data_IF_058184614303
#
_entry.id   IF_058184614303
#
_cell.length_a   1.000
_cell.length_b   1.000
_cell.length_c   1.000
_cell.angle_alpha   90.00
_cell.angle_beta   90.00
_cell.angle_gamma   90.00
#
_symmetry.space_group_name_H-M   'P 1'
#
loop_
_entity.id
_entity.type
_entity.pdbx_description
1 polymer ?
#
# COMPACT_ATOMS: atom_id res chain seq x y z
N UNK A 1 13.92 12.34 31.98
CA UNK A 1 15.23 12.49 31.53
C UNK A 1 15.48 11.64 30.39
N UNK A 2 15.04 11.73 29.50
CA UNK A 2 15.14 11.16 27.93
C UNK A 2 14.59 11.53 26.83
N UNK A 3 15.26 12.87 26.82
CA UNK A 3 14.74 13.76 25.07
C UNK A 3 15.77 13.79 24.36
N UNK A 4 16.58 13.45 24.98
CA UNK A 4 18.08 13.71 23.55
C UNK A 4 18.56 12.71 22.75
N UNK A 5 17.96 11.61 22.92
CA UNK A 5 18.51 10.78 21.64
C UNK A 5 17.17 10.52 20.09
N UNK A 6 16.39 10.70 20.99
CA UNK A 6 15.21 11.03 19.66
C UNK A 6 14.88 12.22 18.68
N UNK A 7 14.77 11.95 17.36
CA UNK A 7 14.63 13.01 16.06
C UNK A 7 13.50 12.85 15.64
N UNK A 8 12.47 13.53 15.76
CA UNK A 8 11.37 14.05 15.07
C UNK A 8 11.46 14.60 13.39
N UNK A 9 11.27 13.69 12.58
CA UNK A 9 10.95 13.79 11.05
C UNK A 9 9.94 14.10 10.29
N UNK A 10 9.42 14.84 9.63
CA UNK A 10 8.31 15.12 8.85
C UNK A 10 8.67 15.16 7.23
N UNK A 11 7.88 14.65 6.32
CA UNK A 11 7.39 15.15 5.13
C UNK A 11 6.16 15.17 4.67
N UNK A 12 6.12 15.31 3.18
CA UNK A 12 4.95 14.93 2.47
C UNK A 12 5.55 14.52 0.94
N UNK A 13 4.05 13.82 0.67
CA UNK A 13 4.14 13.01 -0.11
C UNK A 13 3.17 13.39 -1.29
N UNK A 14 2.93 13.89 -2.08
CA UNK A 14 1.71 14.38 -3.23
C UNK A 14 1.74 13.36 -4.24
N UNK A 15 0.48 12.73 -4.82
CA UNK A 15 0.05 11.87 -6.13
C UNK A 15 -1.13 12.92 -6.85
N UNK A 16 -1.48 12.76 -7.94
CA UNK A 16 -2.79 12.87 -8.60
C UNK A 16 -3.08 11.67 -8.73
N UNK A 17 -4.61 11.92 -7.97
CA UNK A 17 -5.68 10.71 -8.14
C UNK A 17 -6.03 10.86 -10.03
N UNK A 18 -6.70 9.73 -10.65
CA UNK A 18 -6.86 9.67 -12.10
C UNK A 18 -8.41 10.94 -12.35
N UNK A 19 -8.72 11.44 -14.06
CA UNK A 19 -9.16 12.11 -13.77
C UNK A 19 -10.41 11.08 -13.90
N UNK A 20 -11.47 11.64 -13.25
CA UNK A 20 -13.04 11.10 -13.17
C UNK A 20 -13.04 10.33 -11.81
N UNK A 21 -12.18 10.55 -10.96
CA UNK A 21 -12.21 9.86 -9.96
C UNK A 21 -12.85 10.97 -8.64
N UNK A 22 -14.05 10.56 -7.76
CA UNK A 22 -14.67 11.53 -6.89
C UNK A 22 -14.44 11.24 -5.92
N UNK A 23 -14.30 12.42 -4.95
CA UNK A 23 -13.97 12.50 -4.03
C UNK A 23 -14.35 11.53 -2.64
N UNK A 24 -15.80 11.20 -3.03
CA UNK A 24 -15.78 10.11 -2.22
C UNK A 24 -15.61 8.41 -2.34
N UNK A 25 -15.11 8.24 -3.59
CA UNK A 25 -14.51 7.14 -4.14
C UNK A 25 -12.88 6.91 -3.20
N UNK A 26 -12.21 8.19 -3.58
CA UNK A 26 -11.04 8.50 -2.70
C UNK A 26 -10.72 8.32 -1.69
N UNK A 27 -12.14 8.98 -0.92
CA UNK A 27 -11.77 9.04 0.34
C UNK A 27 -12.41 7.08 1.00
N UNK A 28 -13.23 6.38 0.55
CA UNK A 28 -13.18 5.03 0.43
C UNK A 28 -12.13 4.83 0.31
N UNK A 29 -11.17 4.57 -0.53
CA UNK A 29 -10.20 3.88 -0.41
C UNK A 29 -9.34 3.52 1.04
N UNK A 30 -9.19 5.42 1.15
CA UNK A 30 -8.75 5.32 2.26
C UNK A 30 -9.03 4.74 3.72
N UNK A 31 -10.40 4.54 3.10
CA UNK A 31 -11.28 3.76 4.58
C UNK A 31 -11.17 2.47 4.15
N UNK A 32 -10.33 1.61 3.70
CA UNK A 32 -10.32 0.19 3.12
C UNK A 32 -8.76 -0.20 3.93
N UNK A 33 -8.87 -0.10 4.88
CA UNK A 33 -7.47 -0.17 5.71
C UNK A 33 -6.70 -1.95 5.39
N UNK A 34 -7.65 -2.76 5.24
CA UNK A 34 -6.83 -4.30 4.65
C UNK A 34 -5.92 -3.74 3.99
N UNK A 35 -6.12 -3.08 2.51
CA UNK A 35 -5.93 -2.27 1.61
C UNK A 35 -4.35 -1.78 1.76
N UNK A 36 -4.28 -0.94 2.82
CA UNK A 36 -2.77 -0.37 3.19
C UNK A 36 -1.58 -1.47 2.97
N UNK A 37 -2.24 -2.46 3.79
CA UNK A 37 -1.26 -4.11 4.13
C UNK A 37 -0.70 -4.80 2.80
N UNK A 38 -1.81 -4.77 1.57
CA UNK A 38 -1.85 -5.71 0.45
C UNK A 38 -0.99 -3.79 -0.09
N UNK A 39 -0.47 -2.93 0.19
CA UNK A 39 -0.19 -2.07 -0.74
C UNK A 39 1.79 -2.31 -0.85
N UNK A 40 1.72 -2.82 1.05
CA UNK A 40 3.07 -2.71 0.92
C UNK A 40 3.51 -4.53 0.66
N UNK A 41 5.01 -4.27 -0.22
CA UNK A 41 5.28 -5.57 -0.43
C UNK A 41 6.02 -6.52 0.32
N UNK A 42 6.13 -5.66 1.76
CA UNK A 42 6.72 -6.29 3.06
C UNK A 42 5.62 -7.40 3.74
N UNK A 43 4.65 -6.85 3.64
CA UNK A 43 4.14 -7.49 5.04
C UNK A 43 3.32 -8.66 4.39
N UNK A 44 4.11 -9.83 5.28
CA UNK A 44 3.68 -11.00 5.51
C UNK A 44 2.53 -11.78 5.83
N UNK A 45 2.38 -11.00 6.71
CA UNK A 45 1.06 -11.30 7.80
C UNK A 45 0.31 -10.16 8.65
N UNK A 46 -0.95 -9.86 8.41
CA UNK A 46 -1.82 -9.12 9.11
C UNK A 46 -2.93 -9.57 9.85
N UNK A 47 -3.23 -8.75 11.05
CA UNK A 47 -4.56 -9.36 11.78
C UNK A 47 -4.99 -8.30 12.56
N UNK A 48 -6.39 -8.03 12.81
CA UNK A 48 -7.60 -7.47 13.25
C UNK A 48 -7.07 -7.91 14.97
N UNK A 49 -6.15 -6.66 15.84
CA UNK A 49 -6.97 -6.55 16.98
C UNK A 49 -7.99 -5.55 17.83
N UNK A 50 -7.73 -6.41 18.75
CA UNK A 50 -9.02 -5.98 20.14
C UNK A 50 -7.77 -5.12 20.78
N UNK A 51 -7.24 -3.97 20.81
CA UNK A 51 -6.27 -3.25 21.86
C UNK A 51 -7.35 -3.27 23.33
N UNK A 52 -6.64 -3.64 24.26
CA UNK A 52 -7.01 -4.13 25.69
C UNK A 52 -7.46 -2.14 26.09
N UNK A 53 -7.24 -1.22 25.85
CA UNK A 53 -7.33 0.46 25.78
C UNK A 53 -7.82 1.38 24.84
N UNK A 54 -8.71 2.22 24.73
CA UNK A 54 -8.85 2.97 23.45
C UNK A 54 -7.72 3.49 23.10
N UNK A 55 -7.40 3.03 21.63
CA UNK A 55 -6.22 3.88 21.47
C UNK A 55 -6.22 5.47 21.19
N UNK A 56 -5.18 5.84 22.03
CA UNK A 56 -5.68 7.77 21.65
C UNK A 56 -5.36 8.56 20.21
N UNK A 57 -6.01 9.13 19.83
CA UNK A 57 -5.99 9.94 18.49
C UNK A 57 -5.52 11.41 19.19
N UNK A 58 -4.29 12.14 18.30
CA UNK A 58 -3.51 13.27 18.61
C UNK A 58 -5.04 14.63 18.57
N UNK A 59 -4.81 15.54 19.48
CA UNK A 59 -5.79 16.65 19.56
C UNK A 59 -6.16 16.89 17.96
N UNK A 60 -4.78 17.28 17.44
CA UNK A 60 -4.90 18.05 15.63
C UNK A 60 -5.80 17.17 15.26
N UNK A 61 -6.78 16.03 15.60
CA UNK A 61 -6.94 14.83 14.59
C UNK A 61 -8.13 14.47 14.76
N UNK A 62 -8.34 14.61 16.60
CA UNK A 62 -9.72 14.49 17.13
C UNK A 62 -10.72 15.08 16.71
N UNK A 63 -11.21 16.37 16.09
CA UNK A 63 -11.97 17.02 15.88
C UNK A 63 -12.63 16.25 14.41
N UNK A 64 -12.18 15.80 13.63
CA UNK A 64 -11.99 14.92 11.96
C UNK A 64 -12.54 13.82 11.92
N UNK A 65 -12.29 13.02 13.72
CA UNK A 65 -12.47 11.62 13.56
C UNK A 65 -14.35 11.15 13.34
N UNK A 66 -14.40 10.16 12.10
CA UNK A 66 -15.70 9.83 11.90
C UNK A 66 -15.57 8.26 11.99
N UNK A 67 -14.91 7.16 12.09
CA UNK A 67 -15.26 6.12 12.89
C UNK A 67 -14.07 6.15 14.13
N UNK A 68 -14.11 4.76 14.81
CA UNK A 68 -13.46 4.33 16.10
C UNK A 68 -12.19 3.77 15.37
N UNK A 69 -10.58 3.96 16.38
CA UNK A 69 -9.79 3.31 15.31
C UNK A 69 -9.85 1.98 15.76
N UNK A 70 -9.68 1.23 14.46
CA UNK A 70 -9.38 -0.25 14.47
C UNK A 70 -7.40 -0.32 14.31
N UNK A 71 -7.40 -1.50 15.51
CA UNK A 71 -6.04 -1.91 15.46
C UNK A 71 -5.80 -3.47 14.62
N UNK A 72 -4.36 -2.72 14.26
CA UNK A 72 -4.05 -4.02 13.55
C UNK A 72 -2.47 -5.03 14.08
N UNK A 73 -2.09 -6.17 14.23
CA UNK A 73 -0.81 -6.71 14.28
C UNK A 73 -0.48 -6.76 12.95
N UNK A 74 0.72 -6.17 12.43
CA UNK A 74 1.62 -6.52 11.22
C UNK A 74 3.04 -7.45 11.24
N UNK A 75 2.96 -8.49 10.53
CA UNK A 75 4.49 -8.93 10.68
C UNK A 75 5.13 -8.20 8.81
N UNK A 76 6.24 -7.81 9.06
CA UNK A 76 7.23 -6.87 7.87
C UNK A 76 8.32 -7.98 7.59
N UNK A 77 8.91 -7.99 6.64
CA UNK A 77 9.71 -8.42 5.99
C UNK A 77 10.71 -7.61 5.96
N UNK A 78 12.02 -7.29 7.18
CA UNK A 78 12.68 -6.08 6.62
C UNK A 78 14.21 -7.07 5.75
N UNK A 79 14.75 -6.18 5.02
CA UNK A 79 16.21 -7.07 4.63
C UNK A 79 17.12 -6.28 4.82
N UNK A 80 16.68 -4.82 5.54
CA UNK A 80 18.12 -4.27 5.73
C UNK A 80 17.97 -3.58 7.53
N UNK A 81 18.09 -4.17 8.23
CA UNK A 81 18.56 -3.07 9.81
C UNK A 81 20.12 -3.34 10.20
N UNK A 82 20.66 -2.30 10.63
CA UNK A 82 21.90 -1.99 11.04
C UNK A 82 22.44 -3.14 11.93
N UNK A 83 23.40 -3.40 12.03
CA UNK A 83 24.73 -4.41 12.68
C UNK A 83 24.15 -6.15 12.18
N UNK A 84 23.58 -6.55 11.04
CA UNK A 84 23.70 -7.55 10.41
C UNK A 84 22.61 -8.14 10.97
N UNK A 85 21.55 -7.95 11.37
CA UNK A 85 19.97 -8.20 11.32
C UNK A 85 19.56 -8.73 9.93
N UNK A 86 20.07 -9.41 9.43
CA UNK A 86 19.22 -9.67 7.79
C UNK A 86 18.04 -10.75 7.68
N UNK A 87 17.14 -10.13 6.95
CA UNK A 87 15.81 -10.86 6.76
C UNK A 87 14.83 -10.52 8.34
N UNK A 88 14.69 -10.09 9.07
CA UNK A 88 14.49 -10.21 10.59
C UNK A 88 12.32 -9.81 10.03
N UNK A 89 11.82 -10.91 10.98
CA UNK A 89 10.51 -10.14 10.98
C UNK A 89 9.91 -9.38 11.67
N UNK A 90 9.42 -8.22 11.23
CA UNK A 90 9.62 -6.73 12.32
C UNK A 90 7.81 -7.06 12.63
N UNK A 91 7.41 -7.28 13.79
CA UNK A 91 6.19 -7.03 14.38
C UNK A 91 5.63 -6.06 14.84
N UNK A 92 4.77 -5.36 14.37
CA UNK A 92 4.36 -3.65 14.55
C UNK A 92 2.55 -3.81 14.67
N UNK A 93 2.68 -3.07 15.89
CA UNK A 93 1.16 -2.53 15.45
C UNK A 93 0.81 -1.34 14.75
N UNK A 94 0.04 -1.68 14.11
CA UNK A 94 -0.84 -0.47 13.53
C UNK A 94 -2.25 0.02 13.81
N UNK A 95 -2.58 1.82 13.94
CA UNK A 95 -3.85 2.25 14.34
C UNK A 95 -4.29 2.74 13.10
N UNK A 96 -5.54 2.33 12.90
CA UNK A 96 -6.43 3.27 11.87
C UNK A 96 -7.42 4.02 12.60
N UNK A 97 -7.59 5.30 11.84
CA UNK A 97 -8.18 6.08 12.75
C UNK A 97 -9.18 6.88 11.17
N UNK A 98 -10.51 6.49 10.76
CA UNK A 98 -10.84 7.46 9.76
C UNK A 98 -11.37 8.55 9.70
N UNK A 99 -11.33 9.30 9.25
CA UNK A 99 -11.27 11.29 9.08
C UNK A 99 -12.09 11.62 8.28
N UNK A 100 -12.47 12.66 8.00
CA UNK A 100 -13.57 13.36 6.62
C UNK A 100 -12.93 12.82 5.96
N UNK A 101 -11.72 13.11 5.40
CA UNK A 101 -11.18 13.50 4.38
C UNK A 101 -10.16 12.66 4.01
N UNK A 102 -9.66 11.52 4.98
CA UNK A 102 -8.94 10.28 4.36
C UNK A 102 -9.02 9.52 5.97
N UNK A 103 -7.20 9.22 6.28
CA UNK A 103 -7.48 8.39 7.26
C UNK A 103 -5.99 8.72 7.81
N UNK A 104 -6.10 9.04 9.54
CA UNK A 104 -5.20 8.84 10.27
C UNK A 104 -4.52 6.90 10.77
N UNK A 105 -3.07 7.30 10.43
CA UNK A 105 -2.63 5.71 10.14
C UNK A 105 -1.54 6.24 11.66
N UNK A 106 -0.83 5.70 12.78
CA UNK A 106 -0.32 5.37 13.55
C UNK A 106 0.60 3.67 13.80
N UNK A 107 1.43 3.76 13.31
CA UNK A 107 2.55 2.71 13.48
C UNK A 107 3.65 2.51 14.67
N UNK A 108 3.42 1.42 15.30
CA UNK A 108 4.45 1.65 16.27
C UNK A 108 5.39 0.14 15.96
N UNK A 109 6.38 0.58 16.22
CA UNK A 109 7.41 -1.13 15.67
C UNK A 109 8.71 -1.01 16.83
N UNK A 110 9.31 -2.09 16.61
CA UNK A 110 10.08 -2.20 17.71
C UNK A 110 11.33 -0.91 17.84
N UNK A 111 12.22 -1.15 18.68
CA UNK A 111 13.57 -0.02 18.62
C UNK A 111 12.76 1.52 18.68
N UNK A 112 11.38 1.67 19.22
CA UNK A 112 10.86 2.88 19.73
C UNK A 112 10.87 3.53 18.64
N UNK A 113 10.41 3.02 17.72
CA UNK A 113 10.38 3.31 16.25
C UNK A 113 8.59 3.90 16.08
N UNK A 114 8.18 4.84 16.37
CA UNK A 114 6.59 5.82 16.05
C UNK A 114 6.57 6.39 14.84
N UNK A 115 5.57 6.03 13.85
CA UNK A 115 5.45 6.62 12.36
C UNK A 115 3.79 7.16 12.68
N UNK A 116 3.53 8.28 12.14
CA UNK A 116 2.25 9.05 12.55
C UNK A 116 1.76 9.54 11.44
N UNK A 117 0.80 9.04 10.16
CA UNK A 117 0.62 9.29 8.83
C UNK A 117 -0.88 10.28 8.95
N UNK A 118 -0.86 11.28 8.20
CA UNK A 118 -2.08 11.83 7.70
C UNK A 118 -2.43 11.47 6.32
N UNK A 119 -3.37 10.80 5.95
CA UNK A 119 -3.42 10.57 4.72
C UNK A 119 -4.80 11.36 4.36
N UNK A 120 -4.97 11.97 3.18
CA UNK A 120 -5.92 12.95 3.08
C UNK A 120 -6.15 13.02 1.66
N UNK A 121 -7.32 13.31 1.20
CA UNK A 121 -8.09 14.03 -0.26
C UNK A 121 -7.55 14.88 -0.31
N UNK A 122 -7.19 16.15 -1.15
CA UNK A 122 -6.94 17.05 -1.46
C UNK A 122 -7.25 17.30 -2.57
N UNK A 123 -8.24 18.99 -2.79
CA UNK A 123 -8.40 19.45 -4.17
C UNK A 123 -7.44 20.66 -4.84
N UNK A 124 -6.79 20.55 -5.68
CA UNK A 124 -5.85 21.37 -6.20
C UNK A 124 -6.03 21.70 -7.53
N UNK A 125 -6.95 23.27 -7.85
CA UNK A 125 -7.05 23.47 -9.61
C UNK A 125 -7.45 22.05 -10.38
N UNK A 126 -9.03 21.68 -9.80
CA UNK A 126 -9.79 20.64 -10.44
C UNK A 126 -9.19 19.92 -10.14
N UNK A 127 -8.27 19.16 -9.82
CA UNK A 127 -7.53 17.94 -9.77
C UNK A 127 -7.62 17.33 -8.41
N UNK A 128 -8.26 15.99 -8.24
CA UNK A 128 -7.79 15.59 -7.03
C UNK A 128 -6.71 14.61 -6.47
N UNK A 129 -5.66 15.32 -4.95
CA UNK A 129 -4.38 14.78 -4.89
C UNK A 129 -4.39 13.71 -3.77
N UNK A 130 -3.79 12.97 -3.72
CA UNK A 130 -3.53 11.76 -2.61
C UNK A 130 -2.13 12.63 -1.71
N UNK A 131 -2.54 13.26 -0.65
CA UNK A 131 -1.48 13.75 0.39
C UNK A 131 -1.13 13.02 1.40
N UNK A 132 0.23 12.33 1.70
CA UNK A 132 0.64 11.34 2.66
C UNK A 132 1.46 12.48 3.63
N UNK A 133 1.01 13.08 4.53
CA UNK A 133 1.51 14.07 5.50
C UNK A 133 2.16 12.85 6.44
N UNK A 134 3.58 12.75 6.72
CA UNK A 134 4.27 11.70 7.73
C UNK A 134 5.27 12.25 8.76
N UNK A 135 4.61 11.89 10.02
CA UNK A 135 5.66 12.25 11.31
C UNK A 135 6.56 11.38 11.54
N UNK A 136 7.85 11.16 11.75
CA UNK A 136 8.11 9.57 12.45
C UNK A 136 8.77 10.13 14.11
N UNK A 137 8.89 9.35 14.89
CA UNK A 137 10.10 9.72 15.64
C UNK A 137 10.68 8.20 16.17
N UNK A 138 11.92 8.35 16.37
CA UNK A 138 12.90 7.63 16.75
C UNK A 138 14.46 7.85 17.14
N UNK A 139 14.97 6.66 17.69
CA UNK A 139 16.29 7.51 17.71
C UNK A 139 17.21 7.65 16.54
N UNK A 140 17.93 8.91 16.38
CA UNK A 140 19.23 9.63 15.81
C UNK A 140 19.70 8.57 14.91
N UNK A 141 19.81 7.69 15.37
CA UNK A 141 20.82 6.41 14.44
C UNK A 141 19.90 5.62 13.54
N UNK A 142 18.44 5.54 13.88
CA UNK A 142 18.06 4.76 13.17
C UNK A 142 17.28 5.61 12.20
N UNK A 143 17.17 7.27 12.56
CA UNK A 143 16.04 8.19 11.70
C UNK A 143 16.88 7.98 10.49
N UNK A 144 18.06 7.85 9.59
CA UNK A 144 18.15 7.66 8.16
C UNK A 144 17.74 6.78 8.03
N UNK A 145 17.95 5.49 8.50
CA UNK A 145 17.31 4.30 8.48
C UNK A 145 15.73 4.48 7.59
N UNK A 146 15.41 4.42 8.82
CA UNK A 146 13.38 4.88 8.57
C UNK A 146 13.10 5.60 7.44
N UNK A 147 13.78 7.23 7.25
CA UNK A 147 13.86 8.21 6.74
C UNK A 147 13.94 7.27 5.30
N UNK A 148 14.74 6.70 5.01
CA UNK A 148 15.77 6.13 3.70
C UNK A 148 14.18 4.91 3.10
N UNK A 149 13.69 4.04 3.87
CA UNK A 149 12.47 3.58 3.54
C UNK A 149 11.36 3.97 3.55
N UNK A 150 10.44 5.19 3.64
CA UNK A 150 9.97 5.79 3.61
C UNK A 150 10.09 6.62 2.06
N UNK A 151 11.13 7.31 2.11
CA UNK A 151 11.06 8.02 1.25
C UNK A 151 11.44 6.55 -0.23
N UNK A 152 12.15 5.74 -0.26
CA UNK A 152 12.44 5.00 -1.17
C UNK A 152 10.98 3.95 -1.87
N UNK A 153 9.81 3.95 -0.75
CA UNK A 153 9.09 3.17 -1.08
C UNK A 153 7.74 3.54 -1.73
N UNK A 154 7.30 4.61 -1.27
CA UNK A 154 6.29 5.92 -1.49
C UNK A 154 5.36 5.48 -2.97
N UNK A 155 6.14 5.99 -3.66
CA UNK A 155 5.76 6.13 -4.83
C UNK A 155 5.11 4.64 -5.50
N UNK A 156 5.58 3.65 -5.34
CA UNK A 156 5.16 2.53 -5.67
C UNK A 156 3.29 1.93 -4.80
N UNK A 157 3.82 2.41 -3.39
CA UNK A 157 2.29 2.60 -2.71
C UNK A 157 1.33 3.26 -2.82
N UNK A 158 1.59 4.45 -3.18
CA UNK A 158 0.76 5.84 -4.06
C UNK A 158 0.03 4.75 -5.19
N UNK A 159 0.76 4.10 -5.85
CA UNK A 159 0.49 3.99 -7.47
C UNK A 159 -0.37 2.91 -7.09
N UNK A 160 -0.39 1.90 -6.70
CA UNK A 160 -1.37 0.75 -5.48
C UNK A 160 -2.55 1.71 -4.94
N UNK A 161 -2.52 2.39 -4.26
CA UNK A 161 -3.84 3.28 -4.02
C UNK A 161 -4.18 4.23 -4.70
N UNK A 162 -4.17 4.50 -5.68
CA UNK A 162 -4.71 5.30 -7.31
C UNK A 162 -5.28 4.19 -7.97
N UNK A 163 -4.64 3.30 -8.28
CA UNK A 163 -4.64 2.11 -9.04
C UNK A 163 -6.72 1.44 -8.09
N UNK A 164 -6.41 1.24 -7.05
CA UNK A 164 -7.48 1.05 -5.75
C UNK A 164 -8.62 1.96 -6.02
N UNK A 165 -8.30 3.08 -6.33
CA UNK A 165 -9.87 4.59 -6.35
C UNK A 165 -10.04 4.36 -7.91
N UNK A 166 -9.81 3.70 -9.01
CA UNK A 166 -10.15 3.82 -10.43
C UNK A 166 -11.01 2.78 -10.05
N UNK A 167 -10.68 1.85 -9.64
CA UNK A 167 -11.67 0.32 -9.46
C UNK A 167 -12.54 0.45 -8.40
N UNK A 168 -12.79 0.98 -7.77
CA UNK A 168 -14.25 1.52 -7.08
C UNK A 168 -14.86 2.47 -8.06
N UNK A 169 -15.08 2.97 -8.65
CA UNK A 169 -15.53 3.90 -9.44
C UNK A 169 -16.05 2.57 -10.62
N UNK A 170 -15.53 1.58 -11.22
CA UNK A 170 -15.92 0.58 -11.98
C UNK A 170 -15.27 -0.78 -11.68
N UNK A 171 -16.82 -1.41 -10.96
CA UNK A 171 -16.12 -3.07 -10.69
C UNK A 171 -15.58 -3.80 -11.84
N UNK A 172 -16.16 -3.40 -13.13
CA UNK A 172 -15.93 -4.26 -14.36
C UNK A 172 -14.74 -3.93 -15.58
N UNK A 173 -13.72 -3.00 -15.30
CA UNK A 173 -12.75 -2.75 -15.77
C UNK A 173 -11.20 -3.46 -15.61
N UNK A 174 -11.05 -4.15 -17.10
CA UNK A 174 -9.51 -4.52 -16.49
C UNK A 174 -8.73 -3.72 -16.35
N UNK A 175 -7.66 -4.19 -15.04
CA UNK A 175 -6.56 -3.42 -14.61
C UNK A 175 -6.04 -3.04 -15.26
N UNK A 176 -5.87 -4.16 -16.58
CA UNK A 176 -4.37 -3.37 -17.97
C UNK A 176 -4.81 -2.19 -18.39
N UNK A 177 -6.75 -1.55 -18.59
CA UNK A 177 -6.43 -0.25 -19.21
C UNK A 177 -6.22 0.99 -18.57
N UNK A 178 -6.89 0.66 -16.87
CA UNK A 178 -6.08 1.68 -16.19
C UNK A 178 -4.95 2.14 -15.81
N UNK A 179 -3.72 1.21 -15.93
CA UNK A 179 -2.28 0.50 -15.63
C UNK A 179 -1.83 1.68 -17.03
N UNK A 180 -2.60 1.39 -18.27
CA UNK A 180 -1.83 2.30 -19.41
C UNK A 180 -2.52 3.35 -19.27
N UNK A 181 -3.41 4.12 -18.48
CA UNK A 181 -4.39 5.31 -18.96
C UNK A 181 -2.97 6.15 -17.72
N UNK A 182 -2.84 5.40 -16.84
CA UNK A 182 -1.98 6.00 -15.20
C UNK A 182 -0.69 5.71 -15.61
N UNK A 183 -0.06 5.16 -16.59
CA UNK A 183 1.14 4.95 -17.06
C UNK A 183 1.50 5.76 -18.19
N UNK A 184 0.74 6.46 -19.13
CA UNK A 184 0.19 7.41 -20.01
C UNK A 184 0.40 8.84 -19.70
N UNK A 185 -0.58 9.17 -18.08
CA UNK A 185 -0.42 10.46 -17.42
C UNK A 185 0.59 10.65 -16.59
N UNK A 186 1.69 9.42 -16.42
CA UNK A 186 3.14 10.45 -15.71
C UNK A 186 4.12 10.40 -17.29
N UNK A 187 3.64 9.80 -17.95
CA UNK A 187 4.87 9.68 -19.08
C UNK A 187 4.81 10.74 -19.95
N UNK A 188 6.21 11.90 -19.89
CA UNK A 188 6.52 12.93 -20.76
C UNK A 188 6.63 12.64 -22.39
N UNK A 189 6.79 11.56 -22.88
CA UNK A 189 6.74 11.69 -23.90
C UNK A 189 5.97 10.52 -24.36
N UNK A 190 5.83 10.72 -25.74
CA UNK A 190 4.73 10.27 -27.14
C UNK A 190 5.51 8.97 -27.17
N UNK A 191 4.17 7.61 -26.97
CA UNK A 191 4.12 6.31 -27.07
C UNK A 191 3.50 6.62 -28.51
N UNK A 192 4.43 5.95 -29.20
CA UNK A 192 3.98 5.12 -30.63
C UNK A 192 3.18 3.46 -30.21
N UNK A 193 1.91 3.99 -30.92
CA UNK A 193 0.97 2.57 -31.46
C UNK A 193 1.71 1.18 -31.83
N UNK A 194 2.91 0.74 -32.88
CA UNK A 194 3.04 -0.22 -33.17
C UNK A 194 3.96 -1.13 -32.59
N UNK A 195 4.42 -1.01 -31.61
CA UNK A 195 5.54 -1.90 -30.67
C UNK A 195 4.63 -2.54 -29.27
N UNK A 196 3.61 -2.04 -28.78
CA UNK A 196 2.73 -1.98 -27.97
C UNK A 196 2.16 -3.49 -28.03
N UNK A 197 1.61 -4.53 -29.14
CA UNK A 197 0.97 -5.60 -29.27
C UNK A 197 2.20 -7.01 -28.96
N UNK A 198 3.62 -6.73 -29.63
CA UNK A 198 4.45 -7.88 -28.89
C UNK A 198 4.93 -7.48 -27.53
N UNK A 199 4.91 -6.61 -27.17
CA UNK A 199 5.76 -6.30 -25.49
C UNK A 199 4.60 -6.80 -24.63
N UNK A 200 3.06 -5.99 -24.73
CA UNK A 200 1.98 -6.88 -24.03
C UNK A 200 1.64 -8.54 -24.07
N UNK A 201 2.12 -8.89 -25.58
CA UNK A 201 1.97 -10.28 -25.24
C UNK A 201 2.71 -10.87 -24.59
N UNK A 202 4.44 -10.42 -24.41
CA UNK A 202 5.43 -11.11 -23.77
C UNK A 202 5.78 -10.95 -22.63
N UNK A 203 4.81 -10.07 -21.77
CA UNK A 203 4.75 -9.29 -20.58
C UNK A 203 3.29 -10.27 -19.78
N UNK A 204 2.29 -10.68 -20.48
CA UNK A 204 1.27 -11.31 -20.38
C UNK A 204 1.16 -12.83 -19.94
N UNK A 205 2.15 -13.20 -21.35
CA UNK A 205 2.01 -14.79 -21.50
C UNK A 205 2.35 -15.69 -20.06
N UNK A 206 3.37 -15.02 -19.48
CA UNK A 206 4.18 -15.57 -18.33
C UNK A 206 2.86 -15.44 -17.02
N UNK A 207 2.40 -14.30 -16.55
CA UNK A 207 1.63 -14.41 -15.71
C UNK A 207 -0.44 -14.68 -16.11
N UNK A 208 -0.42 -15.23 -17.32
CA UNK A 208 -1.50 -15.92 -17.47
C UNK A 208 -1.46 -17.93 -17.73
N UNK A 209 -0.12 -18.04 -18.22
CA UNK A 209 -0.35 -19.39 -17.84
C UNK A 209 1.19 -19.66 -16.96
N UNK A 210 1.03 -19.54 -15.56
CA UNK A 210 1.15 -19.73 -14.44
C UNK A 210 0.60 -21.01 -14.25
N UNK A 211 1.67 -22.28 -14.66
CA UNK A 211 1.75 -23.68 -14.42
C UNK A 211 0.27 -24.24 -13.11
N UNK A 212 -0.73 -24.43 -14.22
CA UNK A 212 -1.91 -25.17 -13.21
C UNK A 212 -1.66 -26.34 -12.92
N UNK A 213 -0.37 -26.92 -12.89
CA UNK A 213 0.22 -28.36 -12.45
C UNK A 213 0.42 -28.51 -10.63
N UNK A 214 0.83 -27.32 -10.50
CA UNK A 214 1.48 -27.16 -8.91
C UNK A 214 0.62 -27.51 -8.07
N UNK A 215 -0.40 -26.24 -8.11
CA UNK A 215 -1.90 -25.93 -7.46
C UNK A 215 -2.83 -27.78 -6.93
N UNK A 216 -2.57 -28.52 -8.23
CA UNK A 216 -3.71 -29.97 -8.12
C UNK A 216 -2.76 -31.19 -6.96
N UNK A 217 -1.59 -30.78 -6.99
CA UNK A 217 -0.74 -31.85 -6.09
C UNK A 217 -0.92 -31.51 -4.50
N UNK A 218 -1.49 -30.48 -4.34
CA UNK A 218 -2.07 -30.52 -2.82
C UNK A 218 -2.94 -30.71 -1.88
N UNK A 219 -3.85 -30.99 -3.11
CA UNK A 219 -5.47 -31.34 -2.68
C UNK A 219 -5.77 -32.82 -2.83
N UNK A 220 -4.68 -33.96 -3.19
CA UNK A 220 -5.34 -35.10 -3.33
C UNK A 220 -6.03 -35.92 -3.84
N UNK A 221 -6.74 -34.64 -4.74
CA UNK A 221 -8.08 -35.04 -5.45
C UNK A 221 -7.26 -35.88 -7.24
N UNK A 222 -8.03 -36.54 -7.13
CA UNK A 222 -8.05 -36.83 -9.07
C UNK A 222 -8.39 -36.23 -10.18
N UNK A 223 -7.47 -36.09 -10.61
CA UNK A 223 -7.48 -34.51 -11.68
C UNK A 223 -8.31 -35.53 -12.91
N UNK A 224 -9.72 -34.66 -13.09
CA UNK A 224 -10.75 -35.04 -13.99
C UNK A 224 -10.15 -34.95 -15.42
N UNK A 225 -11.11 -36.21 -16.47
CA UNK A 225 -10.24 -36.73 -17.20
C UNK A 225 -10.20 -35.92 -18.61
N UNK A 226 -10.89 -34.51 -18.48
CA UNK A 226 -11.46 -33.74 -19.54
C UNK A 226 -9.93 -32.52 -20.06
N UNK A 227 -9.42 -32.41 -18.97
CA UNK A 227 -8.12 -31.38 -18.70
C UNK A 227 -6.76 -31.81 -19.33
N UNK A 228 -6.24 -33.10 -20.04
CA UNK A 228 -5.76 -33.76 -20.51
C UNK A 228 -5.46 -32.84 -22.12
N UNK A 229 -4.36 -32.01 -22.99
CA UNK A 229 -4.28 -31.40 -24.15
C UNK A 229 -4.81 -32.73 -25.05
N UNK A 230 -4.90 -32.91 -26.37
CA UNK A 230 -4.58 -34.02 -27.29
C UNK A 230 -2.92 -33.93 -27.54
N UNK A 231 -2.52 -34.92 -27.29
CA UNK A 231 -1.44 -35.44 -27.94
C UNK A 231 -0.73 -35.54 -26.88
N UNK A 232 -0.47 -36.18 -25.74
CA UNK A 232 0.95 -36.94 -24.55
C UNK A 232 0.79 -37.96 -24.84
N UNK A 233 1.10 -39.23 -25.46
CA UNK A 233 1.77 -40.71 -24.65
C UNK A 233 2.30 -40.53 -23.93
#
# INVERSE_FOLDING_TARGET
MSSFFNTRTTFVHKSPLPKGTTTDAAIAMLHDHPYFFECNPHTAKFELLKPETKPDVPDPVKPQVVKETECYQATDIVHALPAGLWDSNVVSTYEFTDIGRGVFVRIRSPLNVVMETVWEIEEERDQLELVENVSFTCSRLLAPVVRSQCEGGWRKIHGKMVNHSATILVPDTEPALIFYDYARSVSKRPINCSTETAILSAILTPLYYGDHSVLLRRSGKPIPAGLLPPGST
#
